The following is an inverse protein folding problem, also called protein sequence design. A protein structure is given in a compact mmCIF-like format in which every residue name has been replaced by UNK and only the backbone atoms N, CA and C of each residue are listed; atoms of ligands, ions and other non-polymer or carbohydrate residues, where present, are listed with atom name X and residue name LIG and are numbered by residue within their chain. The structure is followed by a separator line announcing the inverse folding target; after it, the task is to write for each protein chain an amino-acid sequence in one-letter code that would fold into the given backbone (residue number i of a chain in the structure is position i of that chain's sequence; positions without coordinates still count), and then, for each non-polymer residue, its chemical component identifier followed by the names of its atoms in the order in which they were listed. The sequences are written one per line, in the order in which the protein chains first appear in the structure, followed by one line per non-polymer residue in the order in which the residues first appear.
data_IF_151477498228
#
_entry.id   IF_151477498228
#
_cell.length_a   1.000
_cell.length_b   1.000
_cell.length_c   1.000
_cell.angle_alpha   90.00
_cell.angle_beta   90.00
_cell.angle_gamma   90.00
#
_symmetry.space_group_name_H-M   'P 1'
#
loop_
_entity.id
_entity.type
_entity.pdbx_description
1 polymer ?
#
# COMPACT_ATOMS: atom_id res chain seq x y z
N UNK A 1 6.56 27.38 18.10
CA UNK A 1 6.15 26.24 17.97
C UNK A 1 6.79 25.90 16.80
N UNK A 2 7.67 25.28 16.19
CA UNK A 2 8.30 24.93 14.37
C UNK A 2 6.84 24.29 14.02
N UNK A 3 6.96 24.68 12.86
CA UNK A 3 5.92 24.55 11.59
C UNK A 3 6.46 22.79 11.14
N UNK A 4 4.97 22.31 11.28
CA UNK A 4 5.70 20.94 10.55
C UNK A 4 5.97 20.51 9.41
N UNK A 5 5.63 19.40 8.83
CA UNK A 5 6.56 19.46 7.74
C UNK A 5 5.43 20.21 6.41
N UNK A 6 6.32 20.55 5.18
CA UNK A 6 5.74 21.06 3.98
C UNK A 6 6.12 20.51 3.24
N UNK A 7 6.58 19.58 2.67
CA UNK A 7 7.44 18.63 1.77
C UNK A 7 7.84 17.29 2.00
N UNK A 8 7.91 16.51 1.30
CA UNK A 8 8.15 14.76 1.98
C UNK A 8 9.72 14.64 1.59
N UNK A 9 10.52 14.23 2.05
CA UNK A 9 12.04 14.09 2.08
C UNK A 9 12.43 12.71 1.03
N UNK A 10 13.46 13.08 0.64
CA UNK A 10 14.44 12.04 -0.30
C UNK A 10 15.11 11.54 0.74
N UNK A 11 15.31 9.75 0.45
CA UNK A 11 16.25 9.10 0.73
C UNK A 11 16.86 8.05 0.05
N UNK A 12 17.58 8.39 -0.09
CA UNK A 12 18.53 7.41 -0.72
C UNK A 12 19.45 6.21 0.24
N UNK A 13 18.68 4.91 -0.28
CA UNK A 13 19.07 3.60 0.30
C UNK A 13 20.07 2.51 -0.22
N UNK A 14 20.37 3.42 -1.38
CA UNK A 14 21.52 2.73 -2.01
C UNK A 14 22.70 1.78 -1.40
N UNK A 15 23.45 2.29 -0.08
CA UNK A 15 23.82 1.66 0.97
C UNK A 15 23.23 0.22 1.76
N UNK A 16 21.96 0.15 1.59
CA UNK A 16 21.32 -0.53 2.46
C UNK A 16 21.44 -2.10 1.36
N UNK A 17 20.99 -1.31 -0.37
CA UNK A 17 21.16 -2.13 -1.29
C UNK A 17 22.72 -3.20 -1.78
N UNK A 18 23.57 -1.84 -1.07
CA UNK A 18 24.92 -2.77 -1.52
C UNK A 18 25.24 -3.35 -0.31
N UNK A 19 25.77 -5.28 -1.07
CA UNK A 19 26.17 -6.05 0.07
C UNK A 19 27.50 -5.29 0.84
N UNK A 20 28.36 -4.67 -0.17
CA UNK A 20 30.04 -4.14 0.30
C UNK A 20 29.66 -3.25 1.12
N UNK A 21 28.59 -2.12 0.95
CA UNK A 21 28.72 -0.74 1.82
C UNK A 21 29.41 -1.35 3.64
N UNK A 22 30.00 -0.03 3.90
CA UNK A 22 30.59 -0.05 5.13
C UNK A 22 29.37 0.21 6.21
N UNK A 23 29.03 -0.48 7.23
CA UNK A 23 28.17 -0.57 8.38
C UNK A 23 27.89 0.94 8.32
N UNK A 24 29.07 1.93 8.55
CA UNK A 24 28.59 3.55 8.34
C UNK A 24 27.99 3.64 7.97
N UNK A 25 28.10 3.83 6.52
CA UNK A 25 26.93 3.76 5.77
C UNK A 25 25.16 3.71 5.43
N UNK A 26 25.29 2.27 5.84
CA UNK A 26 24.29 1.34 6.14
C UNK A 26 23.37 2.51 7.08
N UNK A 27 24.24 2.89 8.53
CA UNK A 27 23.35 3.25 9.13
C UNK A 27 23.01 4.81 9.38
N UNK A 28 23.47 5.32 7.99
CA UNK A 28 23.23 6.65 7.47
C UNK A 28 21.99 7.06 6.73
N UNK A 29 21.70 5.89 6.27
CA UNK A 29 20.58 5.48 5.29
C UNK A 29 19.71 5.15 6.22
N UNK A 30 19.95 4.49 7.47
CA UNK A 30 18.91 3.93 8.59
C UNK A 30 18.32 5.13 9.49
N UNK A 31 19.40 6.89 9.65
CA UNK A 31 19.33 7.34 9.98
C UNK A 31 18.43 8.76 9.67
N UNK A 32 18.60 8.68 8.02
CA UNK A 32 17.78 9.28 7.27
C UNK A 32 15.97 8.72 7.13
N UNK A 33 16.06 7.14 7.31
CA UNK A 33 14.82 6.62 7.43
C UNK A 33 14.23 7.45 8.27
N UNK A 34 14.80 6.72 9.61
CA UNK A 34 14.05 7.62 11.01
C UNK A 34 13.26 8.55 11.00
N UNK A 35 14.66 9.52 10.54
CA UNK A 35 13.57 10.63 10.34
C UNK A 35 12.74 11.31 9.64
N UNK A 36 12.73 10.70 8.28
CA UNK A 36 11.75 10.81 7.21
C UNK A 36 10.40 10.16 7.98
N UNK A 37 10.84 8.73 8.64
CA UNK A 37 9.29 8.09 9.21
C UNK A 37 8.69 8.96 10.45
N UNK A 38 9.47 9.32 11.47
CA UNK A 38 9.28 10.34 12.46
C UNK A 38 8.91 11.48 12.18
N UNK A 39 9.12 12.00 11.16
CA UNK A 39 8.67 13.93 10.89
C UNK A 39 7.71 13.57 9.90
N UNK A 40 7.34 12.81 8.98
CA UNK A 40 6.44 13.04 7.95
C UNK A 40 5.53 11.49 7.94
N UNK A 41 6.36 10.63 8.27
CA UNK A 41 5.65 9.20 7.62
C UNK A 41 5.59 8.86 6.43
N UNK A 42 6.09 9.43 5.40
CA UNK A 42 6.00 9.44 4.20
C UNK A 42 7.98 9.81 3.69
N UNK A 43 8.10 8.97 2.52
CA UNK A 43 9.55 9.49 1.73
C UNK A 43 9.67 9.05 0.31
N UNK A 44 10.70 10.12 -0.67
CA UNK A 44 10.68 9.47 -1.45
C UNK A 44 11.94 8.61 -1.75
N UNK A 45 12.17 7.23 -2.15
CA UNK A 45 13.31 6.56 -1.99
C UNK A 45 13.72 6.28 -2.91
N UNK A 46 15.09 6.46 -3.16
CA UNK A 46 15.95 6.03 -4.23
C UNK A 46 17.43 5.68 -4.10
N UNK A 47 18.03 5.29 -4.91
CA UNK A 47 19.22 3.73 -4.97
C UNK A 47 18.53 2.56 -4.95
N UNK A 48 17.47 2.64 -4.79
CA UNK A 48 16.57 0.71 -4.71
C UNK A 48 17.19 0.06 -5.83
N UNK A 49 17.59 0.14 -6.19
CA UNK A 49 18.72 -0.69 -7.28
C UNK A 49 17.18 -1.64 -8.32
N UNK A 50 16.08 -1.09 -8.35
CA UNK A 50 14.95 -1.51 -9.02
C UNK A 50 15.12 -0.91 -10.70
N UNK A 51 15.49 -2.41 -11.61
CA UNK A 51 15.22 -1.42 -12.85
C UNK A 51 14.38 -0.82 -13.61
N UNK A 52 14.60 0.61 -13.85
CA UNK A 52 13.27 1.39 -14.23
C UNK A 52 12.26 0.80 -15.67
N UNK A 53 12.92 0.14 -16.41
CA UNK A 53 12.34 -0.34 -17.50
C UNK A 53 11.61 -1.34 -16.98
N UNK A 54 11.05 -2.34 -15.86
CA UNK A 54 10.37 -3.04 -14.84
C UNK A 54 9.59 -2.07 -14.61
N UNK A 55 9.72 -1.21 -13.29
CA UNK A 55 8.70 0.13 -13.48
C UNK A 55 7.98 0.70 -14.63
N UNK A 56 8.42 1.03 -15.43
CA UNK A 56 7.89 1.61 -16.10
C UNK A 56 6.69 0.70 -17.71
N UNK A 57 7.06 -0.76 -17.93
CA UNK A 57 6.44 -1.84 -18.04
C UNK A 57 5.07 -2.02 -17.30
N UNK A 58 5.66 -2.13 -16.00
CA UNK A 58 4.47 -2.50 -15.37
C UNK A 58 3.26 -1.37 -15.02
N UNK A 59 3.43 -0.12 -15.43
CA UNK A 59 2.44 0.71 -15.59
C UNK A 59 1.77 0.96 -16.79
N UNK A 60 2.68 0.95 -17.78
CA UNK A 60 2.52 0.91 -19.03
C UNK A 60 1.05 -0.70 -19.36
N UNK A 61 1.47 -1.64 -18.68
CA UNK A 61 0.47 -2.91 -19.04
C UNK A 61 -0.61 -2.58 -18.21
N UNK A 62 -0.59 -1.62 -16.91
CA UNK A 62 -1.64 -1.70 -16.20
C UNK A 62 -2.60 -1.06 -16.75
N UNK A 63 -1.86 0.43 -17.76
CA UNK A 63 -3.03 1.21 -18.73
C UNK A 63 -3.32 0.10 -19.49
N UNK A 64 -2.48 -0.43 -19.93
CA UNK A 64 -3.13 -1.35 -21.57
C UNK A 64 -4.79 -1.83 -21.05
N UNK A 65 -4.56 -2.77 -19.78
CA UNK A 65 -5.42 -3.48 -19.50
C UNK A 65 -6.71 -2.87 -18.95
N UNK A 66 -7.04 -1.19 -18.03
CA UNK A 66 -7.76 -0.87 -18.11
C UNK A 66 -8.12 0.14 -19.31
N UNK A 67 -7.64 0.09 -20.35
CA UNK A 67 -7.99 0.71 -21.76
C UNK A 67 -8.88 -0.36 -22.69
N UNK A 68 -9.02 -1.34 -22.21
CA UNK A 68 -10.05 -2.74 -22.61
C UNK A 68 -10.78 -2.47 -22.61
N UNK A 69 -11.82 -3.29 -23.13
CA UNK A 69 -13.39 -3.33 -23.22
C UNK A 69 -13.79 -3.52 -21.99
N UNK A 70 -14.72 -3.53 -21.23
CA UNK A 70 -15.31 -3.60 -20.08
C UNK A 70 -15.69 -5.19 -20.08
N UNK A 71 -16.03 -5.35 -21.14
CA UNK A 71 -16.56 -7.38 -21.71
C UNK A 71 -15.28 -8.04 -20.87
N UNK A 72 -13.86 -7.37 -21.31
CA UNK A 72 -12.39 -7.95 -21.15
C UNK A 72 -12.55 -7.67 -19.76
N UNK A 73 -12.53 -6.53 -19.17
CA UNK A 73 -11.86 -6.07 -17.61
C UNK A 73 -13.02 -7.44 -16.63
N UNK A 74 -14.20 -7.67 -17.03
CA UNK A 74 -14.76 -8.01 -16.55
C UNK A 74 -15.01 -9.57 -16.44
N UNK A 75 -14.37 -10.17 -16.78
CA UNK A 75 -14.11 -11.75 -16.82
C UNK A 75 -12.89 -11.69 -15.45
N UNK A 76 -12.31 -10.98 -15.34
CA UNK A 76 -11.73 -11.40 -13.58
C UNK A 76 -12.38 -10.95 -12.84
N UNK A 77 -13.54 -10.07 -12.80
CA UNK A 77 -14.27 -9.56 -11.82
C UNK A 77 -14.45 -9.83 -10.07
N UNK A 78 -14.30 -9.30 -9.23
CA UNK A 78 -14.72 -9.76 -7.97
C UNK A 78 -15.90 -10.45 -7.87
N UNK A 79 -16.95 -9.67 -8.50
CA UNK A 79 -18.52 -10.39 -8.57
C UNK A 79 -18.18 -11.67 -8.81
N UNK A 80 -17.43 -12.42 -9.35
CA UNK A 80 -17.71 -13.58 -10.32
C UNK A 80 -16.89 -14.70 -9.28
N UNK A 81 -16.88 -14.31 -8.00
CA UNK A 81 -16.32 -14.76 -6.95
C UNK A 81 -17.22 -15.66 -5.71
N UNK A 82 -17.65 -16.53 -5.36
CA UNK A 82 -18.43 -16.08 -4.08
C UNK A 82 -17.68 -15.83 -2.80
N UNK A 83 -16.39 -15.89 -3.10
CA UNK A 83 -15.57 -16.11 -1.71
C UNK A 83 -14.52 -15.02 -1.49
N UNK A 84 -13.89 -14.68 -2.99
CA UNK A 84 -12.73 -13.88 -2.93
C UNK A 84 -12.55 -12.69 -2.75
N UNK A 85 -11.77 -11.81 -2.48
CA UNK A 85 -11.60 -10.38 -1.96
C UNK A 85 -10.59 -9.78 -3.81
N UNK A 86 -10.26 -10.92 -4.68
CA UNK A 86 -8.84 -10.77 -5.52
C UNK A 86 -10.09 -10.58 -7.29
N UNK A 87 -9.05 -9.68 -7.55
CA UNK A 87 -9.63 -9.62 -9.25
C UNK A 87 -9.99 -7.59 -9.27
N UNK A 88 -10.62 -7.71 -10.53
CA UNK A 88 -11.22 -6.37 -10.85
C UNK A 88 -12.53 -5.84 -10.64
N UNK A 89 -11.88 -4.35 -9.65
CA UNK A 89 -13.56 -3.93 -9.90
C UNK A 89 -14.08 -2.49 -10.41
N UNK A 90 -15.39 -2.17 -10.75
CA UNK A 90 -15.29 -1.02 -11.64
C UNK A 90 -15.43 0.04 -10.95
N UNK A 91 -15.33 1.13 -11.71
CA UNK A 91 -16.00 2.56 -11.25
C UNK A 91 -16.81 2.46 -10.23
N UNK A 92 -16.30 2.87 -9.27
CA UNK A 92 -17.41 3.26 -7.97
C UNK A 92 -17.32 2.18 -6.80
N UNK A 93 -16.97 1.02 -7.21
CA UNK A 93 -17.16 -0.33 -6.36
C UNK A 93 -16.12 -0.32 -4.97
N UNK A 94 -15.37 0.48 -5.08
CA UNK A 94 -14.23 0.76 -3.73
C UNK A 94 -15.09 1.88 -3.04
N UNK A 95 -15.08 1.76 -1.41
CA UNK A 95 -15.90 2.29 -0.88
C UNK A 95 -15.19 2.95 0.18
N UNK A 96 -14.67 4.24 0.13
CA UNK A 96 -13.65 5.04 1.59
C UNK A 96 -14.54 6.06 2.24
N UNK A 97 -14.41 5.89 3.62
CA UNK A 97 -15.61 6.58 4.21
C UNK A 97 -17.09 6.38 3.99
N UNK A 98 -17.62 5.54 3.39
CA UNK A 98 -18.62 5.15 3.13
C UNK A 98 -19.35 6.05 1.45
N UNK A 99 -18.05 6.81 0.84
CA UNK A 99 -18.39 7.15 -0.64
C UNK A 99 -17.49 6.23 -1.25
N UNK A 100 -18.08 6.15 -3.13
CA UNK A 100 -17.46 5.41 -3.99
C UNK A 100 -16.06 5.93 -4.24
N UNK A 101 -15.43 5.64 -4.21
CA UNK A 101 -14.15 6.51 -4.94
C UNK A 101 -13.86 6.60 -6.71
N UNK A 102 -13.54 7.08 -7.61
CA UNK A 102 -13.18 7.31 -8.81
C UNK A 102 -12.29 6.61 -9.34
N UNK A 103 -12.17 5.03 -9.38
CA UNK A 103 -11.24 4.59 -9.59
C UNK A 103 -11.47 2.98 -10.02
N UNK A 104 -11.27 2.43 -11.43
CA UNK A 104 -11.01 1.40 -11.44
C UNK A 104 -9.81 0.66 -11.03
N UNK A 105 -9.78 -0.84 -10.46
CA UNK A 105 -8.76 -1.40 -9.74
C UNK A 105 -8.82 -3.19 -10.13
N UNK A 106 -7.40 -3.44 -10.05
CA UNK A 106 -7.52 -4.84 -9.78
C UNK A 106 -6.59 -5.00 -8.30
N UNK A 107 -6.79 -6.21 -7.49
CA UNK A 107 -6.38 -6.63 -6.50
C UNK A 107 -6.07 -8.06 -6.46
N UNK A 108 -4.82 -8.00 -6.30
CA UNK A 108 -3.80 -9.11 -5.93
C UNK A 108 -3.24 -9.15 -4.12
N UNK A 109 -3.24 -10.34 -4.26
CA UNK A 109 -2.60 -10.59 -2.61
C UNK A 109 -1.93 -12.26 -2.80
N UNK A 110 -0.84 -11.90 -1.90
CA UNK A 110 -0.26 -13.22 -1.33
C UNK A 110 -1.37 -14.72 -1.65
N UNK A 111 -1.02 -15.23 -2.99
CA UNK A 111 -1.65 -16.73 -2.71
C UNK A 111 -0.86 -18.08 -2.10
N UNK A 112 -1.87 -18.05 -1.05
CA UNK A 112 -1.11 -19.27 0.34
C UNK A 112 -1.27 -20.45 -0.81
N UNK A 113 -0.19 -21.10 -0.47
CA UNK A 113 -0.08 -22.42 -1.10
C UNK A 113 -0.85 -23.94 -0.69
N UNK A 114 -1.25 -24.33 -1.75
CA UNK A 114 -2.06 -25.48 -1.21
C UNK A 114 -0.96 -26.51 -0.45
N UNK A 115 -1.70 -27.04 0.93
CA UNK A 115 -0.94 -27.24 2.02
C UNK A 115 -0.08 -26.44 3.05
N UNK A 116 -0.16 -25.48 2.65
CA UNK A 116 0.78 -24.56 3.34
C UNK A 116 -0.48 -23.90 5.04
N UNK A 117 0.11 -23.89 5.96
CA UNK A 117 -0.49 -24.44 7.22
C UNK A 117 -1.71 -23.13 7.70
N UNK A 118 -1.74 -22.18 7.04
CA UNK A 118 -2.22 -20.82 6.93
C UNK A 118 -3.70 -21.42 5.85
N UNK A 119 -3.28 -22.13 5.24
CA UNK A 119 -4.72 -22.16 4.23
C UNK A 119 -5.90 -22.94 5.09
N UNK A 120 -6.46 -21.18 4.74
CA UNK A 120 -8.20 -22.07 4.48
C UNK A 120 -9.12 -21.42 3.49
N UNK A 121 -9.27 -22.94 2.82
CA UNK A 121 -10.09 -22.25 1.38
C UNK A 121 -11.70 -21.39 1.78
N UNK A 122 -12.10 -21.81 3.17
CA UNK A 122 -12.97 -20.59 3.63
C UNK A 122 -12.78 -19.10 3.71
N UNK A 123 -11.64 -19.17 3.66
CA UNK A 123 -11.37 -17.41 4.13
C UNK A 123 -11.08 -16.91 2.75
N UNK A 124 -12.07 -15.74 2.94
CA UNK A 124 -11.74 -14.83 1.30
C UNK A 124 -10.08 -14.07 1.33
N UNK A 125 -9.56 -14.12 2.56
CA UNK A 125 -8.22 -14.20 2.27
C UNK A 125 -7.23 -14.86 1.34
N UNK A 126 -7.77 -16.37 1.60
CA UNK A 126 -7.37 -17.08 1.06
C UNK A 126 -6.99 -17.60 -0.48
N UNK A 127 -7.47 -16.97 -1.15
CA UNK A 127 -8.27 -17.26 -3.12
C UNK A 127 -7.09 -17.25 -3.23
N UNK A 128 -6.88 -17.46 -4.34
CA UNK A 128 -6.13 -17.65 -6.19
C UNK A 128 -6.42 -16.29 -6.80
N UNK A 129 -5.22 -15.27 -7.10
CA UNK A 129 -5.54 -14.18 -7.81
C UNK A 129 -6.19 -14.48 -9.17
N UNK A 130 -6.91 -13.44 -9.58
CA UNK A 130 -7.68 -13.66 -11.15
C UNK A 130 -6.67 -12.45 -12.11
N UNK A 131 -5.65 -13.39 -12.77
CA UNK A 131 -4.65 -12.41 -13.46
C UNK A 131 -4.80 -12.22 -14.97
N UNK A 132 -5.00 -11.06 -15.59
CA UNK A 132 -5.46 -10.64 -16.82
C UNK A 132 -4.69 -11.31 -17.92
N UNK A 133 -5.39 -12.13 -18.74
CA UNK A 133 -4.62 -13.03 -20.10
C UNK A 133 -4.43 -12.06 -20.92
N UNK A 134 -5.14 -10.77 -21.15
CA UNK A 134 -4.48 -9.48 -21.44
C UNK A 134 -4.13 -8.34 -21.18
N UNK A 135 -3.17 -7.48 -21.55
CA UNK A 135 -1.78 -8.32 -22.26
C UNK A 135 -1.19 -9.35 -21.89
N UNK A 136 -0.94 -10.38 -22.52
CA UNK A 136 -0.25 -11.51 -21.91
C UNK A 136 0.83 -11.25 -21.18
N UNK A 137 1.56 -10.43 -21.28
CA UNK A 137 2.77 -10.24 -20.32
C UNK A 137 1.91 -9.61 -19.00
N UNK A 138 1.28 -9.36 -18.49
CA UNK A 138 0.74 -8.98 -17.11
C UNK A 138 1.52 -9.83 -16.07
N UNK A 139 0.69 -11.02 -16.23
CA UNK A 139 1.40 -11.90 -14.96
C UNK A 139 2.63 -12.05 -15.10
N UNK A 140 3.90 -12.50 -15.71
CA UNK A 140 5.18 -12.34 -15.88
C UNK A 140 5.88 -10.98 -15.94
N UNK A 141 5.36 -9.92 -16.18
CA UNK A 141 5.95 -8.48 -15.64
C UNK A 141 5.61 -8.32 -14.27
N UNK A 142 4.34 -8.77 -13.55
CA UNK A 142 4.38 -8.46 -12.10
C UNK A 142 5.02 -9.70 -11.15
N UNK A 143 5.08 -10.83 -11.54
CA UNK A 143 5.61 -12.35 -10.88
C UNK A 143 7.16 -11.09 -10.57
N UNK A 144 7.77 -11.00 -11.71
CA UNK A 144 9.06 -10.13 -11.31
C UNK A 144 9.28 -9.19 -10.67
N UNK A 145 8.22 -8.02 -10.89
CA UNK A 145 7.96 -6.88 -10.21
C UNK A 145 7.37 -6.69 -8.58
N UNK A 146 6.64 -8.01 -8.42
CA UNK A 146 6.66 -8.61 -7.17
C UNK A 146 7.80 -8.94 -6.17
N UNK A 147 8.86 -10.01 -7.05
CA UNK A 147 9.64 -10.51 -6.42
C UNK A 147 10.70 -9.20 -6.24
N UNK A 148 10.75 -8.30 -6.45
CA UNK A 148 11.48 -6.70 -6.61
C UNK A 148 11.21 -5.96 -5.78
N UNK A 149 9.93 -5.85 -5.33
CA UNK A 149 9.40 -5.07 -4.30
C UNK A 149 9.38 -5.42 -2.72
N UNK A 150 9.14 -7.07 -2.82
CA UNK A 150 9.68 -7.65 -1.66
C UNK A 150 10.89 -7.68 -1.46
N UNK A 151 11.86 -7.28 -2.13
CA UNK A 151 13.27 -7.28 -1.88
C UNK A 151 13.78 -5.93 -1.55
N UNK A 152 12.83 -4.92 -2.34
CA UNK A 152 12.77 -3.59 -1.49
C UNK A 152 12.30 -3.45 -0.09
N UNK A 153 11.12 -3.68 0.09
CA UNK A 153 10.64 -3.71 1.51
C UNK A 153 11.56 -4.32 2.53
N UNK A 154 12.45 -5.30 2.11
CA UNK A 154 12.95 -6.06 3.36
C UNK A 154 14.63 -4.79 3.54
N UNK A 155 14.96 -4.16 2.49
CA UNK A 155 16.05 -3.09 2.54
C UNK A 155 15.53 -2.22 3.48
N UNK A 156 14.41 -1.44 3.49
CA UNK A 156 13.96 -0.40 4.16
C UNK A 156 13.33 -1.13 5.23
N UNK A 157 13.25 -2.73 5.42
CA UNK A 157 13.21 -2.98 7.29
C UNK A 157 13.95 -3.34 7.78
N UNK A 158 15.41 -3.00 7.01
CA UNK A 158 16.67 -3.40 7.40
C UNK A 158 16.93 -2.18 8.01
N UNK A 159 16.99 -1.14 7.30
CA UNK A 159 17.05 0.37 7.81
C UNK A 159 16.20 0.52 8.79
N UNK A 160 15.04 0.21 8.99
CA UNK A 160 14.17 0.23 10.13
C UNK A 160 14.56 0.00 11.32
N UNK A 161 15.29 -1.32 11.06
CA UNK A 161 15.60 -2.28 12.19
C UNK A 161 16.83 -1.47 13.15
N UNK A 162 17.59 -0.76 11.73
CA UNK A 162 18.72 -0.37 12.66
C UNK A 162 18.85 1.06 13.24
N UNK A 163 17.46 1.46 12.63
CA UNK A 163 17.09 3.28 13.55
C UNK A 163 16.49 2.87 14.38
N UNK A 164 16.00 1.72 14.67
CA UNK A 164 15.41 0.93 16.30
C UNK A 164 17.12 0.38 17.32
N UNK A 165 17.68 0.95 16.50
CA UNK A 165 19.54 -0.07 17.55
C UNK A 165 18.96 -1.46 17.35
N UNK A 166 18.04 -2.05 16.43
CA UNK A 166 18.31 -3.58 16.60
C UNK A 166 19.02 -4.35 15.42
N UNK A 167 19.28 -5.59 15.65
CA UNK A 167 19.62 -6.27 14.59
C UNK A 167 19.27 -6.12 13.44
N UNK A 168 19.95 -6.03 12.30
CA UNK A 168 19.60 -5.69 10.86
C UNK A 168 18.42 -7.01 10.69
N UNK A 169 18.24 -8.11 10.88
CA UNK A 169 17.38 -8.99 10.60
C UNK A 169 15.99 -9.00 11.64
N UNK A 170 16.12 -8.34 12.47
CA UNK A 170 15.28 -8.48 13.67
C UNK A 170 13.14 -8.67 13.03
N UNK A 171 13.40 -7.80 12.00
CA UNK A 171 11.82 -7.95 11.67
C UNK A 171 12.01 -9.30 10.56
N UNK A 172 12.66 -10.25 10.22
CA UNK A 172 12.72 -10.71 8.95
C UNK A 172 11.63 -11.57 9.33
N UNK A 173 11.74 -12.22 10.58
CA UNK A 173 10.79 -13.39 11.27
C UNK A 173 9.05 -12.80 11.20
N UNK A 174 9.13 -11.97 10.85
CA UNK A 174 7.51 -11.21 10.92
C UNK A 174 6.92 -11.06 9.31
N UNK A 175 7.85 -11.31 8.41
CA UNK A 175 7.60 -11.32 6.92
C UNK A 175 8.23 -11.92 6.05
N UNK A 176 9.45 -12.78 6.36
CA UNK A 176 9.72 -14.17 5.71
C UNK A 176 8.68 -14.83 5.04
N UNK A 177 7.53 -14.98 5.44
CA UNK A 177 6.10 -15.13 4.55
C UNK A 177 5.17 -13.73 4.40
N UNK A 178 5.43 -13.10 4.27
CA UNK A 178 5.19 -11.55 4.37
C UNK A 178 3.59 -11.75 3.31
N UNK A 179 2.73 -11.21 3.52
CA UNK A 179 1.47 -11.70 3.27
C UNK A 179 0.76 -10.21 2.61
N UNK A 180 2.25 -9.91 1.14
CA UNK A 180 2.17 -9.08 0.91
C UNK A 180 0.64 -9.00 -0.60
N UNK A 181 0.04 -7.16 0.07
CA UNK A 181 -0.83 -6.67 -1.18
C UNK A 181 -0.33 -5.85 -1.72
N UNK A 182 -0.90 -6.19 -3.27
CA UNK A 182 -1.06 -5.42 -4.42
C UNK A 182 -2.13 -4.92 -5.64
N UNK A 183 -2.44 -3.44 -5.36
CA UNK A 183 -3.28 -2.92 -6.41
C UNK A 183 -2.73 -2.90 -7.55
N UNK A 184 -3.51 -2.88 -8.57
CA UNK A 184 -3.39 -1.80 -9.67
C UNK A 184 -4.16 -1.27 -10.22
N UNK A 185 -4.60 0.23 -10.31
CA UNK A 185 -5.05 1.16 -9.91
C UNK A 185 -5.19 2.07 -11.12
N UNK A 186 -6.65 2.09 -11.82
CA UNK A 186 -6.41 3.23 -13.15
C UNK A 186 -7.95 4.57 -12.44
N UNK A 187 -6.97 5.87 -12.23
CA UNK A 187 -7.99 6.95 -12.37
C UNK A 187 -8.31 7.44 -13.43
N UNK A 188 -9.76 7.20 -13.86
CA UNK A 188 -9.91 8.05 -15.35
C UNK A 188 -10.16 9.22 -15.36
N UNK A 189 -9.97 9.95 -16.56
CA UNK A 189 -9.51 11.73 -16.69
C UNK A 189 -11.10 12.13 -16.10
N UNK A 190 -11.24 13.23 -15.42
CA UNK A 190 -12.62 14.14 -15.45
C UNK A 190 -12.90 15.23 -16.47
N UNK A 191 -13.60 15.32 -17.61
CA UNK A 191 -13.51 16.31 -18.32
C UNK A 191 -13.17 17.89 -17.76
N UNK A 192 -14.77 17.83 -16.77
CA UNK A 192 -14.18 19.18 -15.75
C UNK A 192 -14.34 18.93 -14.49
N UNK A 193 -13.35 19.78 -13.39
CA UNK A 193 -13.89 19.59 -12.10
C UNK A 193 -14.57 20.70 -11.77
N UNK A 194 -15.58 21.18 -12.45
CA UNK A 194 -16.34 22.55 -12.41
C UNK A 194 -17.60 22.33 -11.58
N UNK A 195 -17.09 21.86 -9.58
CA UNK A 195 -17.74 22.16 -8.44
C UNK A 195 -16.95 21.16 -8.08
N UNK A 196 -15.86 21.52 -7.05
CA UNK A 196 -14.73 21.60 -6.51
C UNK A 196 -15.55 21.26 -4.81
N UNK A 197 -16.51 20.78 -4.56
CA UNK A 197 -17.41 21.17 -3.43
C UNK A 197 -18.44 19.88 -2.70
N UNK A 198 -18.26 18.43 -4.18
CA UNK A 198 -18.91 17.71 -3.24
C UNK A 198 -18.11 16.44 -3.53
N UNK A 199 -18.60 16.12 -2.40
CA UNK A 199 -17.64 14.30 -1.93
C UNK A 199 -17.10 13.34 -2.92
N UNK A 200 -17.61 14.40 -4.50
CA UNK A 200 -17.27 13.32 -5.56
C UNK A 200 -15.81 13.33 -6.28
N UNK A 201 -15.08 14.39 -5.20
CA UNK A 201 -14.25 14.59 -6.31
C UNK A 201 -12.46 14.28 -5.81
N UNK A 202 -12.85 13.41 -5.49
CA UNK A 202 -11.36 12.35 -5.03
C UNK A 202 -11.41 11.41 -5.95
N UNK A 203 -10.32 10.94 -6.07
CA UNK A 203 -10.01 9.91 -6.65
C UNK A 203 -9.85 8.50 -5.75
N UNK A 204 -9.57 8.83 -4.60
CA UNK A 204 -9.33 7.78 -3.58
C UNK A 204 -9.68 8.82 -2.11
N UNK A 205 -10.39 8.23 -0.99
CA UNK A 205 -11.21 9.64 0.45
C UNK A 205 -9.79 9.52 0.75
N UNK A 206 -9.80 10.05 1.99
CA UNK A 206 -8.65 10.07 3.36
C UNK A 206 -8.89 8.95 4.41
N UNK A 207 -7.46 8.51 4.20
CA UNK A 207 -7.47 6.83 4.77
C UNK A 207 -5.73 7.09 5.52
N UNK A 208 -5.42 5.94 5.81
CA UNK A 208 -4.45 5.29 6.34
C UNK A 208 -4.47 3.78 5.72
N UNK A 209 -2.64 3.54 6.05
CA UNK A 209 -3.30 2.22 5.35
C UNK A 209 -2.67 0.87 6.83
N UNK A 210 -3.48 -0.35 6.15
CA UNK A 210 -3.33 -0.62 7.39
C UNK A 210 -2.21 -1.87 8.06
N UNK A 211 -0.80 -1.59 6.97
CA UNK A 211 -0.19 -2.40 6.99
C UNK A 211 1.47 -1.81 7.86
N UNK A 212 2.37 -2.81 6.88
CA UNK A 212 3.65 -1.99 7.07
C UNK A 212 4.35 -0.87 6.89
N UNK A 213 4.56 -1.29 5.30
CA UNK A 213 5.27 -0.03 4.22
C UNK A 213 4.30 0.17 3.08
N UNK A 214 3.50 1.00 2.18
CA UNK A 214 3.40 1.05 1.17
C UNK A 214 4.38 1.75 0.27
N UNK A 215 4.33 1.49 -1.12
CA UNK A 215 5.72 1.59 -1.88
C UNK A 215 5.08 1.56 -2.98
N UNK A 216 4.77 3.26 -3.62
CA UNK A 216 4.01 3.52 -4.57
C UNK A 216 4.65 4.05 -6.06
N UNK A 217 3.98 3.19 -6.95
CA UNK A 217 4.80 3.38 -8.41
C UNK A 217 3.45 3.90 -9.03
N UNK A 218 3.46 5.54 -9.76
CA UNK A 218 2.90 6.37 -10.27
C UNK A 218 3.09 6.80 -11.37
N UNK A 219 1.88 7.10 -12.16
CA UNK A 219 2.49 8.28 -13.50
C UNK A 219 2.34 9.81 -12.92
N UNK A 220 3.08 10.31 -13.75
CA UNK A 220 3.87 11.73 -13.32
C UNK A 220 2.81 12.72 -13.66
N UNK A 221 1.25 12.63 -13.05
CA UNK A 221 0.64 13.53 -12.77
C UNK A 221 0.50 14.19 -11.36
N UNK A 222 0.67 15.21 -11.48
CA UNK A 222 1.13 16.27 -10.39
C UNK A 222 0.02 16.49 -9.66
N UNK A 223 -0.52 16.84 -8.55
CA UNK A 223 -1.34 17.02 -7.48
C UNK A 223 -2.14 16.33 -7.06
N UNK A 224 -1.89 14.81 -7.38
CA UNK A 224 -2.88 13.75 -7.37
C UNK A 224 -2.88 13.23 -6.00
N UNK A 225 -1.58 12.93 -5.56
CA UNK A 225 -1.24 12.38 -4.06
C UNK A 225 -1.20 13.31 -3.00
N UNK A 226 -1.50 13.36 -1.95
CA UNK A 226 -1.53 14.56 -0.59
C UNK A 226 -1.52 13.59 0.23
N UNK A 227 -0.49 14.43 1.84
CA UNK A 227 -0.25 13.54 2.56
C UNK A 227 -0.93 14.86 4.22
N UNK A 228 -1.35 14.23 4.84
CA UNK A 228 -2.00 14.93 5.99
C UNK A 228 -0.68 15.34 6.99
N UNK A 229 -0.39 16.88 7.04
CA UNK A 229 0.85 17.20 8.47
C UNK A 229 -0.47 17.60 9.33
N UNK A 230 0.51 17.49 10.69
CA UNK A 230 -0.15 17.36 12.14
C UNK A 230 -0.86 18.88 12.27
N UNK A 231 -0.85 20.10 11.57
CA UNK A 231 -1.32 21.70 11.10
C UNK A 231 -2.03 20.95 10.59
N UNK A 232 -2.79 19.64 10.04
CA UNK A 232 -3.95 19.49 9.21
C UNK A 232 -3.84 19.89 7.83
N UNK A 233 -2.68 20.21 7.02
CA UNK A 233 -2.46 20.58 5.80
C UNK A 233 -2.43 19.63 4.84
N UNK A 234 -2.46 19.96 3.46
CA UNK A 234 -2.43 18.51 2.76
C UNK A 234 -1.17 19.06 1.80
N UNK A 235 0.35 18.68 1.85
CA UNK A 235 1.24 18.32 1.30
C UNK A 235 1.30 17.57 0.53
N UNK A 236 1.46 17.84 -0.87
CA UNK A 236 1.17 17.33 -2.24
C UNK A 236 2.79 16.48 -2.36
N UNK A 237 2.65 15.23 -2.81
CA UNK A 237 3.81 14.21 -2.65
C UNK A 237 3.52 13.60 -4.15
N UNK A 238 4.25 14.83 -5.27
CA UNK A 238 4.37 14.35 -6.36
C UNK A 238 5.31 13.22 -6.79
N UNK A 239 5.37 12.67 -7.67
CA UNK A 239 6.44 11.56 -8.38
C UNK A 239 7.79 12.27 -8.72
N UNK A 240 8.51 11.64 -8.11
CA UNK A 240 10.01 12.44 -8.16
C UNK A 240 10.85 10.77 -9.18
N UNK A 241 11.61 11.38 -10.49
CA UNK A 241 11.85 10.40 -11.64
C UNK A 241 12.61 9.63 -10.75
N UNK A 242 12.83 8.21 -11.05
CA UNK A 242 13.91 7.47 -10.25
C UNK A 242 13.58 6.99 -8.67
N UNK A 243 12.39 7.65 -8.16
CA UNK A 243 12.01 7.19 -6.62
C UNK A 243 10.45 6.81 -6.66
N UNK A 244 10.74 5.40 -5.70
CA UNK A 244 9.05 5.61 -5.08
C UNK A 244 8.87 6.01 -3.95
N UNK A 245 7.29 6.33 -4.01
CA UNK A 245 7.40 7.07 -2.61
C UNK A 245 6.88 6.01 -2.07
N UNK A 246 6.98 5.86 -0.72
CA UNK A 246 6.85 5.20 0.91
C UNK A 246 6.60 5.48 1.72
N UNK A 247 5.53 5.20 2.52
CA UNK A 247 4.65 5.58 3.68
C UNK A 247 4.55 4.38 4.58
N UNK A 248 4.51 4.59 5.69
CA UNK A 248 4.30 3.71 6.85
C UNK A 248 2.81 3.49 7.10
N UNK A 249 2.40 2.49 7.50
CA UNK A 249 1.07 1.74 7.71
C UNK A 249 0.86 1.43 9.19
N UNK A 250 -0.48 1.03 9.71
CA UNK A 250 -0.96 0.93 11.04
C UNK A 250 -0.06 0.27 11.66
N UNK A 251 0.95 -1.10 10.93
CA UNK A 251 1.34 -2.18 11.73
C UNK A 251 2.33 -1.70 12.37
N UNK A 252 3.38 -0.60 11.19
CA UNK A 252 4.93 -0.11 11.49
C UNK A 252 4.74 0.79 12.72
N UNK A 253 3.61 1.67 12.25
CA UNK A 253 3.35 2.75 13.71
C UNK A 253 3.23 1.77 14.72
N UNK A 254 2.32 0.81 14.91
CA UNK A 254 1.66 0.05 16.15
C UNK A 254 3.69 -0.54 16.90
N UNK A 255 4.04 -1.22 15.88
CA UNK A 255 5.42 -1.91 16.42
C UNK A 255 6.18 -0.52 16.96
N UNK A 256 6.38 0.69 17.05
CA UNK A 256 7.23 1.57 16.99
C UNK A 256 6.03 2.50 18.38
N UNK A 257 4.66 2.12 18.50
CA UNK A 257 4.32 2.91 19.84
C UNK A 257 3.46 4.37 19.20
N UNK A 258 3.23 4.26 17.58
CA UNK A 258 3.13 5.97 17.12
C UNK A 258 4.12 6.68 17.07
N UNK A 259 5.30 6.26 17.03
CA UNK A 259 6.86 7.08 16.87
C UNK A 259 6.97 7.59 15.68
N UNK A 260 6.83 6.21 14.42
CA UNK A 260 6.24 5.97 13.20
C UNK A 260 5.36 6.61 12.60
N UNK A 261 4.72 7.78 12.02
CA UNK A 261 3.60 7.67 11.72
C UNK A 261 2.49 7.13 10.93
N UNK A 262 1.25 6.72 10.95
CA UNK A 262 0.87 5.95 9.75
C UNK A 262 0.01 7.40 9.57
N UNK A 263 0.71 8.05 8.12
CA UNK A 263 -0.25 9.40 8.27
C UNK A 263 -1.49 9.46 7.14
N UNK A 264 -1.89 9.95 7.44
CA UNK A 264 -3.37 10.44 6.27
C UNK A 264 -2.97 10.93 5.02
N UNK A 265 -3.25 10.32 3.90
CA UNK A 265 -3.37 10.20 2.67
C UNK A 265 -4.47 10.63 1.89
N UNK A 266 -4.66 11.10 0.19
CA UNK A 266 -5.79 11.21 -0.39
C UNK A 266 -5.30 11.32 -1.56
N UNK A 267 -6.00 10.51 -2.87
CA UNK A 267 -5.60 10.85 -3.76
C UNK A 267 -6.71 11.99 -4.55
N UNK A 268 -6.25 12.94 -4.63
CA UNK A 268 -7.68 13.83 -5.70
C UNK A 268 -7.56 13.65 -7.34
N UNK A 269 -9.05 13.85 -7.66
CA UNK A 269 -8.93 13.67 -9.32
C UNK A 269 -8.12 15.02 -9.86
N UNK A 270 -7.28 14.59 -10.85
CA UNK A 270 -6.53 16.24 -11.50
C UNK A 270 -7.49 16.03 -13.23
N UNK A 271 -8.35 17.28 -13.47
CA UNK A 271 -8.85 17.70 -14.25
C UNK A 271 -8.08 17.46 -15.54
N UNK A 272 -8.38 16.70 -16.60
CA UNK A 272 -7.99 16.43 -18.17
C UNK A 272 -6.80 15.35 -18.36
N UNK A 273 -6.14 14.60 -16.97
CA UNK A 273 -5.18 13.50 -17.03
C UNK A 273 -6.06 12.37 -16.23
N UNK A 274 -6.04 10.95 -17.12
CA UNK A 274 -6.00 9.83 -16.66
C UNK A 274 -4.94 9.55 -15.49
N UNK A 275 -4.26 8.48 -14.64
CA UNK A 275 -3.42 8.23 -13.84
C UNK A 275 -3.27 6.76 -13.49
N UNK A 276 -2.51 6.04 -13.89
CA UNK A 276 -2.11 4.86 -13.35
C UNK A 276 -1.46 5.13 -11.93
N UNK A 277 -1.50 4.00 -10.74
CA UNK A 277 -0.78 3.95 -9.95
C UNK A 277 -1.01 2.46 -9.45
N UNK A 278 0.50 1.70 -8.95
CA UNK A 278 0.18 0.57 -8.39
C UNK A 278 0.90 0.82 -6.97
N UNK A 279 0.73 0.87 -6.27
CA UNK A 279 0.96 0.40 -4.52
C UNK A 279 0.66 -0.91 -4.43
N UNK A 280 1.88 -1.51 -4.15
CA UNK A 280 2.28 -2.42 -3.10
C UNK A 280 2.85 -2.58 -2.05
N UNK A 281 1.89 -3.05 -0.98
CA UNK A 281 1.62 -3.49 0.28
C UNK A 281 2.57 -4.32 0.74
N UNK A 282 3.98 -4.15 0.93
CA UNK A 282 4.53 -4.59 2.13
C UNK A 282 4.71 -5.25 3.11
N UNK A 283 3.89 -6.27 3.87
CA UNK A 283 3.04 -6.57 4.84
C UNK A 283 3.59 -7.78 5.88
N UNK A 284 3.41 -7.77 7.22
CA UNK A 284 4.04 -8.60 8.16
C UNK A 284 3.33 -10.11 7.23
N UNK A 285 3.66 -11.18 7.96
CA UNK A 285 3.03 -12.85 7.49
C UNK A 285 1.80 -12.73 7.99
N UNK A 286 0.94 -13.32 8.00
CA UNK A 286 -0.73 -13.49 8.02
C UNK A 286 -0.82 -13.42 9.54
N UNK A 287 0.03 -14.23 9.98
CA UNK A 287 -0.40 -14.52 11.57
C UNK A 287 0.63 -13.96 12.57
N UNK A 288 1.41 -12.89 11.85
CA UNK A 288 2.11 -11.99 13.02
C UNK A 288 1.53 -11.62 14.27
N UNK A 289 1.88 -11.79 14.94
CA UNK A 289 1.52 -10.72 16.31
C UNK A 289 2.18 -9.42 16.65
N UNK A 290 1.52 -8.60 16.26
CA UNK A 290 2.18 -6.97 16.45
C UNK A 290 1.81 -6.35 17.64
N UNK A 291 3.28 -6.09 18.54
CA UNK A 291 3.10 -5.69 19.42
C UNK A 291 3.94 -4.52 19.64
N UNK A 292 4.11 -3.28 20.60
CA UNK A 292 5.03 -2.42 20.74
C UNK A 292 6.33 -2.87 21.29
N UNK A 293 7.64 -2.37 20.27
CA UNK A 293 8.40 -2.51 20.62
C UNK A 293 9.09 -2.25 21.98
N UNK A 294 9.85 -3.23 23.22
CA UNK A 294 9.69 -2.47 24.37
C UNK A 294 10.97 -1.07 24.55
N UNK A 295 11.36 -0.81 23.25
CA UNK A 295 12.39 0.42 23.66
C UNK A 295 11.21 1.82 23.39
N UNK A 296 10.28 1.31 23.33
CA UNK A 296 9.37 2.34 22.84
C UNK A 296 7.79 1.86 23.53
N UNK A 297 8.35 1.63 24.68
CA UNK A 297 7.42 1.43 25.98
C UNK A 297 6.44 0.13 25.53
N UNK A 298 6.61 -1.22 25.04
CA UNK A 298 6.06 -1.47 25.13
C UNK A 298 6.34 -3.01 26.27
N UNK A 299 5.39 -3.57 26.48
CA UNK A 299 5.74 -4.30 27.72
C UNK A 299 5.44 -6.34 26.93
N UNK A 300 5.90 -7.21 27.76
CA UNK A 300 5.84 -8.42 27.21
C UNK A 300 4.35 -9.11 27.98
N UNK A 301 3.22 -8.98 27.20
CA UNK A 301 2.22 -9.48 27.80
C UNK A 301 1.10 -8.27 27.46
N UNK A 302 1.70 -7.14 26.88
CA UNK A 302 0.51 -6.21 26.46
C UNK A 302 -0.94 -6.88 25.98
N UNK A 303 -1.65 -7.24 26.71
CA UNK A 303 -3.18 -7.57 25.96
C UNK A 303 -3.60 -6.58 24.60
N UNK A 304 -2.77 -5.74 24.40
CA UNK A 304 -3.35 -4.54 23.13
C UNK A 304 -2.63 -4.67 21.72
N UNK A 305 -2.18 -6.39 21.59
CA UNK A 305 -1.83 -6.94 20.58
C UNK A 305 -2.24 -7.13 19.44
N UNK A 306 -1.93 -7.16 18.19
CA UNK A 306 -2.88 -7.07 17.16
C UNK A 306 -2.25 -8.19 16.01
N UNK A 307 -3.03 -9.48 15.66
CA UNK A 307 -2.70 -10.64 14.98
C UNK A 307 -3.12 -9.46 13.72
N UNK A 308 -1.81 -9.85 12.18
CA UNK A 308 -2.03 -9.07 11.03
C UNK A 308 -3.49 -9.51 10.12
N UNK A 309 -3.62 -10.65 10.15
CA UNK A 309 -4.64 -11.20 9.21
C UNK A 309 -5.63 -10.80 9.96
N UNK A 310 -6.07 -10.70 10.96
CA UNK A 310 -7.17 -10.78 11.95
C UNK A 310 -8.08 -9.14 11.23
N UNK A 311 -6.67 -8.00 11.33
CA UNK A 311 -6.85 -6.72 11.41
C UNK A 311 -6.79 -6.63 10.05
N UNK A 312 -6.72 -7.48 9.03
CA UNK A 312 -6.34 -6.95 7.58
C UNK A 312 -8.02 -7.34 7.39
N UNK A 313 -8.43 -8.38 7.55
CA UNK A 313 -9.68 -8.87 7.13
C UNK A 313 -10.96 -8.60 7.58
N UNK A 314 -10.58 -7.86 8.62
CA UNK A 314 -11.70 -6.71 9.30
C UNK A 314 -11.88 -5.71 8.47
N UNK A 315 -11.13 -5.19 7.98
CA UNK A 315 -10.71 -4.19 7.44
C UNK A 315 -10.99 -4.09 5.87
N UNK A 316 -10.69 -4.90 4.98
CA UNK A 316 -11.03 -5.51 3.67
C UNK A 316 -12.65 -5.43 3.58
N UNK A 317 -13.14 -6.26 4.56
CA UNK A 317 -14.63 -6.73 4.47
C UNK A 317 -15.26 -5.27 4.73
N UNK A 318 -14.53 -5.00 5.25
CA UNK A 318 -15.43 -3.21 5.53
C UNK A 318 -15.64 -2.75 4.07
N UNK A 319 -14.66 -2.70 3.11
CA UNK A 319 -14.24 -1.82 2.35
C UNK A 319 -14.95 -1.70 0.63
N UNK A 320 -15.45 -3.02 0.85
CA UNK A 320 -16.07 -3.50 -0.47
C UNK A 320 -17.80 -3.66 -0.17
N UNK A 321 -18.47 -2.95 -1.30
CA UNK A 321 -19.63 -3.33 -1.24
C UNK A 321 -20.48 -4.53 -1.43
N UNK A 322 -19.98 -5.77 -2.00
CA UNK A 322 -19.79 -6.83 -2.30
C UNK A 322 -19.51 -8.07 -0.79
N UNK A 323 -19.43 -7.48 0.16
CA UNK A 323 -18.62 -7.99 1.38
C UNK A 323 -19.73 -9.22 1.78
N UNK A 324 -18.98 -10.39 1.90
CA UNK A 324 -19.89 -11.80 2.29
C UNK A 324 -20.49 -11.57 3.66
N UNK A 325 -20.49 -10.58 4.26
CA UNK A 325 -20.79 -10.28 5.83
C UNK A 325 -21.62 -9.35 6.03
N UNK A 326 -21.69 -8.46 5.50
CA UNK A 326 -22.92 -7.22 5.52
C UNK A 326 -24.35 -7.89 5.42
N UNK A 327 -25.13 -8.41 6.37
CA UNK A 327 -26.32 -8.59 6.53
C UNK A 327 -26.80 -8.05 6.55
N UNK A 328 -27.80 -7.55 5.45
CA UNK A 328 -28.91 -6.72 4.71
C UNK A 328 -29.66 -5.97 6.19
N UNK A 329 -29.51 -5.79 7.40
CA UNK A 329 -30.30 -5.77 8.38
C UNK A 329 -30.06 -4.08 9.26
N UNK A 330 -29.11 -3.83 9.32
CA UNK A 330 -29.04 -2.38 9.50
C UNK A 330 -28.69 -0.92 9.00
N UNK A 331 -29.67 -0.83 7.71
CA UNK A 331 -29.66 0.34 7.13
C UNK A 331 -31.67 0.70 6.49
N UNK A 332 -32.26 0.09 7.52
CA UNK A 332 -33.02 1.59 8.25
C UNK A 332 -33.77 1.50 9.91
N UNK A 333 -32.74 2.07 10.45
CA UNK A 333 -32.88 2.43 11.71
C UNK A 333 -32.26 3.47 12.76
N UNK A 334 -31.98 4.45 12.68
CA UNK A 334 -31.46 5.65 13.49
C UNK A 334 -30.64 6.74 12.84
N UNK A 335 -31.14 7.63 12.11
CA UNK A 335 -30.86 9.07 12.57
C UNK A 335 -31.36 9.73 11.36
#
# INVERSE_FOLDING_TARGET
MGSDFTAVPIVDIGALVDPDADPSQKQRAASAIDTALRTVGFMYVMGHGIDQGLVDRARLITRQFFHQDSAVKSKISMENQDVSVRGYQRLGDNITQGKPDWHEAIDFYREIPIGHRLRDDGDPMHSDNQWPETPAQFKPTFDLYIEKMLQLGAFIMEGVARACKLPPDYFVRYYDESYWVMRTIYYPAKESVAKLSNPLDYGCGEHTDYGCLTMINCDDVQGALVAKNRDNQWIIADPVPGAFIVNVGDMLSKWTNGVYRSTPHKVNSVPGSDRVSIPFFFEPNYDALITPLPHFGGSPGDDDGVVFGEHLSKRVLSNFKYSPNVESDNLVRGL
#
